data_IF_503466726996
#
_entry.id   IF_503466726996
#
_cell.length_a   1.000
_cell.length_b   1.000
_cell.length_c   1.000
_cell.angle_alpha   90.00
_cell.angle_beta   90.00
_cell.angle_gamma   90.00
#
_symmetry.space_group_name_H-M   'P 1'
#
loop_
_entity.id
_entity.type
_entity.pdbx_description
1 polymer ?
#
# COMPACT_ATOMS: atom_id res chain seq x y z
N UNK A 1 1.31 9.27 42.86
CA UNK A 1 -0.06 8.40 41.75
C UNK A 1 0.96 7.84 40.35
N UNK A 2 0.89 6.08 40.41
CA UNK A 2 0.98 5.46 39.42
C UNK A 2 0.15 5.69 38.35
N UNK A 3 1.17 6.52 37.18
CA UNK A 3 -0.03 7.03 36.11
C UNK A 3 -0.02 5.18 35.42
N UNK A 4 -1.00 4.02 35.46
CA UNK A 4 -1.36 3.38 34.86
C UNK A 4 -0.65 3.31 33.33
N UNK A 5 -0.09 2.84 32.61
CA UNK A 5 0.29 3.10 31.25
C UNK A 5 -0.80 2.43 30.50
N UNK A 6 -1.94 2.97 30.02
CA UNK A 6 -2.89 2.83 28.92
C UNK A 6 -2.23 2.41 28.13
N UNK A 7 -3.02 0.99 27.11
CA UNK A 7 -2.55 -0.20 26.96
C UNK A 7 -3.43 0.81 25.41
N UNK A 8 -2.83 0.80 24.41
CA UNK A 8 -2.94 1.08 23.22
C UNK A 8 -4.19 0.17 22.69
N UNK A 9 -5.34 0.97 21.92
CA UNK A 9 -6.28 -0.29 20.89
C UNK A 9 -5.73 -1.09 20.04
N UNK A 10 -6.49 -2.03 20.24
CA UNK A 10 -6.61 -3.09 19.24
C UNK A 10 -6.65 -2.59 17.35
N UNK A 11 -6.32 -3.45 16.46
CA UNK A 11 -6.10 -2.58 15.05
C UNK A 11 -7.99 -2.78 14.88
N UNK A 12 -8.43 -3.75 15.42
CA UNK A 12 -10.08 -4.09 15.54
C UNK A 12 -10.79 -2.75 16.15
N UNK A 13 -10.25 -2.37 17.27
CA UNK A 13 -11.18 -1.28 17.95
C UNK A 13 -10.70 0.12 17.05
N UNK A 14 -10.06 0.21 16.21
CA UNK A 14 -9.38 1.37 15.42
C UNK A 14 -10.36 1.35 14.52
N UNK A 15 -10.22 -0.14 13.69
CA UNK A 15 -11.51 -0.17 12.24
C UNK A 15 -12.72 -0.26 12.88
N UNK A 16 -13.36 -0.61 14.01
CA UNK A 16 -14.95 -0.31 14.21
C UNK A 16 -15.70 0.57 13.99
N UNK A 17 -17.11 0.20 13.13
CA UNK A 17 -17.68 1.57 12.34
C UNK A 17 -17.55 1.76 11.29
N UNK A 18 -15.63 1.81 10.93
CA UNK A 18 -15.14 2.09 9.52
C UNK A 18 -15.74 1.13 8.41
N UNK A 19 -15.71 1.73 7.31
CA UNK A 19 -15.90 1.14 5.82
C UNK A 19 -14.97 -0.32 5.28
N UNK A 20 -13.46 0.54 6.33
CA UNK A 20 -12.86 -0.05 6.24
C UNK A 20 -12.68 -2.02 6.58
N UNK A 21 -12.16 -2.51 5.25
CA UNK A 21 -11.97 -4.04 5.31
C UNK A 21 -10.93 -4.62 5.56
N UNK A 22 -9.96 -5.58 6.18
CA UNK A 22 -8.95 -6.10 6.25
C UNK A 22 -8.79 -7.80 5.90
N UNK A 23 -9.92 -8.40 5.03
CA UNK A 23 -10.26 -9.46 4.44
C UNK A 23 -9.27 -10.40 3.57
N UNK A 24 -8.44 -9.07 2.65
CA UNK A 24 -7.30 -9.49 2.35
C UNK A 24 -5.42 -10.15 3.12
N UNK A 25 -5.93 -9.43 4.66
CA UNK A 25 -4.28 -9.65 5.65
C UNK A 25 -4.99 -11.19 6.11
N UNK A 26 -3.56 -12.13 6.54
CA UNK A 26 -3.59 -12.85 7.78
C UNK A 26 -3.88 -12.38 9.11
N UNK A 27 -5.10 -13.25 9.89
CA UNK A 27 -5.19 -12.33 11.37
C UNK A 27 -4.14 -12.49 12.16
N UNK A 28 -3.26 -13.54 12.16
CA UNK A 28 -2.06 -13.15 12.68
C UNK A 28 -1.19 -11.45 12.33
N UNK A 29 -1.31 -11.28 11.11
CA UNK A 29 -0.85 -9.78 11.18
C UNK A 29 -1.45 -8.96 11.32
N UNK A 30 -2.70 -9.12 11.72
CA UNK A 30 -3.68 -7.67 12.33
C UNK A 30 -3.87 -8.13 14.16
N UNK A 31 -3.75 -8.97 14.44
CA UNK A 31 -3.98 -9.05 16.01
C UNK A 31 -2.49 -8.66 16.42
N UNK A 32 -1.38 -9.04 16.08
CA UNK A 32 -0.27 -9.25 15.91
C UNK A 32 0.75 -7.67 15.73
N UNK A 33 -0.27 -6.40 14.85
CA UNK A 33 0.00 -5.55 14.26
C UNK A 33 0.87 -4.58 15.53
N UNK A 34 1.66 -4.27 15.01
CA UNK A 34 2.62 -3.42 16.49
C UNK A 34 2.11 -1.95 16.46
N UNK A 35 1.20 -1.54 17.67
CA UNK A 35 0.49 0.00 17.91
C UNK A 35 1.11 0.24 19.42
N UNK A 36 1.53 1.72 18.94
CA UNK A 36 1.27 2.71 20.47
C UNK A 36 0.93 4.01 20.85
N UNK A 37 0.55 3.99 22.25
CA UNK A 37 0.08 5.40 22.68
C UNK A 37 1.18 6.71 22.60
N UNK A 38 0.71 7.52 21.52
CA UNK A 38 1.83 9.30 21.61
C UNK A 38 0.61 10.12 22.36
N UNK A 39 1.07 10.72 22.98
CA UNK A 39 -0.05 11.93 23.62
C UNK A 39 -1.15 10.91 24.04
N UNK A 40 -1.14 9.95 24.58
CA UNK A 40 -2.89 9.61 24.15
C UNK A 40 -3.36 9.07 23.22
N UNK A 41 -3.16 9.28 22.31
CA UNK A 41 -3.58 9.20 20.64
C UNK A 41 -2.37 7.70 20.19
N UNK A 42 -2.96 6.79 19.32
CA UNK A 42 -2.55 5.32 18.45
C UNK A 42 -1.84 5.72 17.43
N UNK A 43 -0.88 5.41 17.62
CA UNK A 43 0.39 5.28 16.13
C UNK A 43 1.04 4.35 16.48
N UNK A 44 1.71 4.00 15.50
CA UNK A 44 2.27 3.34 14.58
C UNK A 44 3.83 3.47 14.09
N UNK A 45 4.60 2.99 14.07
CA UNK A 45 5.83 2.94 13.10
C UNK A 45 5.64 2.52 11.60
N UNK A 46 6.22 3.36 10.90
CA UNK A 46 5.77 2.71 9.11
C UNK A 46 7.34 2.06 8.93
N UNK A 47 6.55 0.61 8.01
CA UNK A 47 7.27 -0.50 8.09
C UNK A 47 8.63 0.05 6.91
N UNK A 48 8.23 1.28 6.12
CA UNK A 48 9.54 1.48 4.78
C UNK A 48 10.29 2.69 5.05
N UNK A 49 9.87 3.42 6.22
CA UNK A 49 10.80 4.44 6.45
C UNK A 49 10.87 4.59 8.05
N UNK A 50 10.05 3.97 9.25
CA UNK A 50 10.43 4.31 10.39
C UNK A 50 10.03 5.03 10.84
N UNK A 51 9.34 6.28 10.46
CA UNK A 51 8.52 6.98 10.88
C UNK A 51 7.68 6.81 11.71
N UNK A 52 7.15 7.60 12.64
CA UNK A 52 6.09 7.61 13.73
C UNK A 52 4.92 8.34 13.06
N UNK A 53 3.47 7.29 12.70
CA UNK A 53 2.66 7.88 12.08
C UNK A 53 1.59 7.83 12.89
N UNK A 54 0.28 8.58 13.15
CA UNK A 54 -1.01 8.54 13.21
C UNK A 54 -1.84 7.03 12.99
N UNK A 55 -2.23 6.19 13.79
CA UNK A 55 -2.77 4.80 13.20
C UNK A 55 -4.43 4.96 13.18
N UNK A 56 -4.43 5.82 11.83
CA UNK A 56 -5.51 5.73 11.17
C UNK A 56 -6.17 4.71 10.46
N UNK A 57 -7.40 4.22 10.51
CA UNK A 57 -7.96 2.96 9.55
C UNK A 57 -7.28 2.94 7.92
N UNK A 58 -6.88 4.07 6.91
CA UNK A 58 -6.46 3.92 6.39
C UNK A 58 -4.75 3.65 5.87
N UNK A 59 -4.08 4.29 7.40
CA UNK A 59 -2.68 4.10 7.63
C UNK A 59 -2.69 3.03 8.21
N UNK A 60 -3.37 1.97 9.06
CA UNK A 60 -3.45 1.03 9.06
C UNK A 60 -2.81 -0.37 7.84
N UNK A 61 -4.31 -0.13 6.91
CA UNK A 61 -4.20 -0.71 5.76
C UNK A 61 -2.88 -0.74 4.97
N UNK A 62 -2.47 0.81 4.94
CA UNK A 62 -1.07 0.82 4.79
C UNK A 62 -0.01 -0.37 4.86
N UNK A 63 0.00 -0.15 6.10
CA UNK A 63 1.49 -0.68 6.96
C UNK A 63 1.27 -2.40 7.01
N UNK A 64 -0.25 -2.70 7.17
CA UNK A 64 -0.69 -4.40 6.52
C UNK A 64 -0.43 -4.46 5.26
N UNK A 65 -0.49 -3.69 4.37
CA UNK A 65 -0.10 -3.72 2.46
C UNK A 65 1.54 -3.96 2.45
N UNK A 66 1.96 -2.97 3.58
CA UNK A 66 3.84 -2.79 3.44
C UNK A 66 3.92 -4.18 3.93
N UNK A 67 3.76 -4.66 4.90
CA UNK A 67 3.86 -6.07 5.70
C UNK A 67 3.88 -7.21 4.78
N UNK A 68 2.68 -7.43 4.22
CA UNK A 68 2.70 -8.48 3.05
C UNK A 68 3.52 -8.25 1.98
N UNK A 69 3.92 -7.09 1.45
CA UNK A 69 5.11 -6.68 0.45
C UNK A 69 6.26 -6.98 0.79
N UNK A 70 6.79 -6.82 1.90
CA UNK A 70 7.89 -7.48 2.81
C UNK A 70 8.04 -8.54 2.76
N UNK A 71 7.23 -8.98 3.71
CA UNK A 71 7.51 -10.27 4.25
C UNK A 71 6.74 -12.12 2.84
N UNK A 72 5.74 -11.77 1.96
CA UNK A 72 5.29 -12.77 1.41
C UNK A 72 5.64 -12.59 -0.14
N UNK A 73 5.86 -11.11 -0.29
CA UNK A 73 5.89 -11.03 -1.58
C UNK A 73 7.56 -10.83 -1.71
N UNK A 74 8.28 -10.30 -0.40
CA UNK A 74 9.54 -10.35 -0.45
C UNK A 74 10.33 -8.89 -0.57
N UNK A 75 9.44 -8.12 -1.16
CA UNK A 75 10.45 -6.35 -1.51
C UNK A 75 10.79 -5.83 -0.33
N UNK A 76 12.42 -5.95 -0.46
CA UNK A 76 12.64 -5.12 0.24
C UNK A 76 12.54 -3.63 0.73
N UNK A 77 13.07 -3.12 2.03
CA UNK A 77 12.07 -1.67 2.57
C UNK A 77 13.13 -0.87 1.41
N UNK A 78 14.11 -1.00 1.04
CA UNK A 78 15.03 0.32 0.13
C UNK A 78 14.14 0.23 -1.09
N UNK A 79 13.29 -0.60 -1.16
CA UNK A 79 12.63 -0.91 -3.16
C UNK A 79 11.25 -0.18 -2.87
N UNK A 80 11.00 0.34 -1.53
CA UNK A 80 9.70 0.94 -1.54
C UNK A 80 9.26 1.97 -0.87
N UNK A 81 8.86 3.06 -1.55
CA UNK A 81 8.39 4.30 -1.54
C UNK A 81 6.91 4.46 -0.90
N UNK A 82 6.29 5.52 -0.04
CA UNK A 82 4.94 5.98 0.34
C UNK A 82 4.50 7.29 0.12
N UNK A 83 3.83 7.57 -0.02
CA UNK A 83 3.05 9.06 -0.44
C UNK A 83 4.29 9.90 -1.53
N UNK A 84 4.50 8.58 -2.54
CA UNK A 84 5.24 9.06 -3.58
C UNK A 84 4.76 10.20 -4.98
N UNK A 85 5.33 11.68 -5.38
CA UNK A 85 4.82 12.13 -6.20
C UNK A 85 4.85 12.18 -7.28
N UNK A 86 3.61 11.88 -7.94
CA UNK A 86 3.18 11.52 -9.23
C UNK A 86 3.31 12.77 -10.52
N UNK A 87 4.71 13.19 -10.91
CA UNK A 87 4.27 14.30 -11.71
C UNK A 87 2.92 14.06 -13.06
N UNK A 88 2.40 14.80 -13.85
CA UNK A 88 1.32 14.90 -14.81
C UNK A 88 1.51 16.42 -15.36
N UNK A 89 2.66 16.69 -16.07
CA UNK A 89 2.50 18.10 -16.73
C UNK A 89 3.46 19.12 -15.73
N UNK A 90 2.62 20.54 -15.32
CA UNK A 90 3.13 21.17 -14.58
C UNK A 90 2.19 21.20 -13.06
N UNK A 91 0.78 20.20 -13.24
CA UNK A 91 0.62 19.95 -11.49
C UNK A 91 1.43 18.49 -10.48
N UNK A 92 1.88 18.95 -9.81
CA UNK A 92 2.66 18.03 -9.08
C UNK A 92 2.20 18.03 -7.86
N UNK A 93 1.31 18.71 -7.29
CA UNK A 93 1.17 19.21 -5.55
C UNK A 93 -0.01 18.52 -4.70
N UNK A 94 -0.85 17.51 -5.45
CA UNK A 94 -1.81 16.98 -5.18
C UNK A 94 -1.94 15.15 -5.36
N UNK A 95 -1.19 14.73 -5.84
CA UNK A 95 -1.05 13.54 -6.61
C UNK A 95 -0.10 12.77 -6.21
N UNK A 96 -0.14 12.21 -4.56
CA UNK A 96 0.53 11.05 -3.82
C UNK A 96 0.16 9.70 -4.80
N UNK A 97 1.27 8.94 -5.24
CA UNK A 97 0.78 7.11 -4.97
C UNK A 97 0.75 6.74 -3.66
N UNK A 98 0.20 6.05 -3.27
CA UNK A 98 0.02 5.57 -1.81
C UNK A 98 1.48 4.56 -1.68
N UNK A 99 1.79 3.47 -2.72
CA UNK A 99 3.04 2.51 -2.43
C UNK A 99 3.93 2.29 -4.34
N UNK A 100 5.27 2.63 -3.87
CA UNK A 100 5.19 2.81 -5.27
C UNK A 100 7.05 1.51 -4.79
N UNK A 101 6.53 0.59 -5.86
CA UNK A 101 7.89 -0.39 -5.67
C UNK A 101 8.59 0.26 -6.86
N UNK A 102 10.15 0.16 -6.35
CA UNK A 102 11.04 0.79 -7.30
C UNK A 102 11.31 -0.58 -8.05
N UNK A 103 12.03 -0.60 -9.80
CA UNK A 103 12.68 -1.68 -10.32
C UNK A 103 13.88 -2.17 -9.51
N UNK A 104 14.17 -3.36 -9.78
CA UNK A 104 15.47 -3.61 -9.30
C UNK A 104 16.63 -3.06 -9.51
N UNK A 105 16.84 -3.25 -10.94
CA UNK A 105 18.00 -2.85 -11.66
C UNK A 105 18.03 -1.15 -12.31
N UNK A 106 16.84 -0.68 -12.15
CA UNK A 106 16.80 0.87 -12.26
C UNK A 106 15.68 1.59 -11.04
N UNK A 107 16.08 1.94 -9.89
CA UNK A 107 15.92 2.91 -8.82
C UNK A 107 15.15 4.02 -8.98
N UNK A 108 15.05 4.23 -10.08
CA UNK A 108 14.11 5.84 -10.54
C UNK A 108 12.69 4.80 -11.96
N UNK A 109 13.08 3.90 -11.54
CA UNK A 109 11.89 3.32 -12.80
C UNK A 109 10.67 2.53 -11.53
N UNK A 110 9.24 3.18 -11.84
CA UNK A 110 8.18 2.14 -10.89
C UNK A 110 7.85 0.53 -11.59
N UNK A 111 8.31 0.20 -10.74
CA UNK A 111 7.92 -1.57 -10.89
C UNK A 111 6.45 -1.56 -11.00
N UNK A 112 5.57 -1.46 -9.93
CA UNK A 112 4.43 -1.68 -9.06
C UNK A 112 4.12 -0.46 -8.65
N UNK A 113 2.93 0.17 -8.94
CA UNK A 113 2.05 1.23 -8.42
C UNK A 113 0.62 0.63 -7.44
N UNK A 114 0.99 1.12 -6.15
CA UNK A 114 -0.33 0.12 -5.63
C UNK A 114 -1.18 1.79 -4.73
N UNK A 115 -2.49 1.50 -5.65
CA UNK A 115 -3.04 2.86 -4.95
C UNK A 115 -4.34 1.90 -3.54
N UNK A 116 -4.35 2.67 -2.67
CA UNK A 116 -5.92 2.38 -1.54
C UNK A 116 -6.53 2.87 -1.55
N UNK A 117 -7.91 2.33 -1.46
CA UNK A 117 -9.49 3.03 -1.87
C UNK A 117 -10.00 3.25 -0.28
N UNK A 118 -10.84 4.07 0.03
CA UNK A 118 -12.01 4.13 0.51
C UNK A 118 -12.68 2.73 0.33
N UNK A 119 -13.43 1.77 0.55
CA UNK A 119 -14.48 1.04 -0.13
C UNK A 119 -15.55 1.43 -1.19
N UNK A 120 -15.73 2.41 -1.06
CA UNK A 120 -17.39 3.24 -1.38
C UNK A 120 -16.81 3.68 -2.99
N UNK A 121 -15.92 3.73 -3.30
CA UNK A 121 -15.00 4.67 -4.65
C UNK A 121 -14.40 4.04 -5.24
N UNK A 122 -15.46 4.12 -6.83
CA UNK A 122 -14.96 3.81 -8.40
C UNK A 122 -13.81 4.40 -9.15
N UNK A 123 -13.65 5.95 -8.17
CA UNK A 123 -12.99 6.89 -8.71
C UNK A 123 -11.19 6.26 -9.10
N UNK A 124 -10.85 5.33 -8.08
CA UNK A 124 -9.00 5.00 -7.94
C UNK A 124 -8.83 4.00 -8.99
N UNK A 125 -9.70 3.54 -10.25
CA UNK A 125 -8.96 2.83 -10.77
C UNK A 125 -8.59 3.59 -12.28
N UNK A 126 -8.96 4.85 -12.69
CA UNK A 126 -8.59 5.78 -13.49
C UNK A 126 -7.33 6.24 -12.67
N UNK A 127 -7.22 6.55 -11.28
CA UNK A 127 -6.35 7.24 -11.17
C UNK A 127 -4.79 6.14 -10.88
N UNK A 128 -5.07 5.37 -10.67
CA UNK A 128 -3.94 4.17 -10.83
C UNK A 128 -3.40 3.99 -11.67
N UNK A 129 -4.40 3.80 -13.25
CA UNK A 129 -4.07 4.09 -14.55
C UNK A 129 -3.10 5.20 -15.05
N UNK A 130 -3.87 6.47 -14.91
CA UNK A 130 -2.98 7.66 -14.73
C UNK A 130 -1.84 7.74 -14.03
N UNK A 131 -1.20 6.83 -13.08
CA UNK A 131 -0.34 7.03 -12.47
C UNK A 131 0.52 6.29 -13.19
N UNK A 132 0.37 4.87 -13.12
CA UNK A 132 0.81 3.96 -14.03
C UNK A 132 1.70 4.22 -15.49
N UNK A 133 0.37 5.26 -16.29
CA UNK A 133 1.23 5.62 -17.19
C UNK A 133 1.99 6.55 -16.94
N UNK A 134 1.88 7.43 -16.33
CA UNK A 134 2.87 8.87 -15.93
C UNK A 134 4.02 8.27 -15.47
N UNK A 135 4.42 7.71 -14.91
CA UNK A 135 5.60 6.85 -14.07
C UNK A 135 6.24 5.54 -15.07
N UNK A 136 5.65 5.16 -16.16
CA UNK A 136 6.11 3.93 -16.64
C UNK A 136 5.72 3.09 -16.45
N UNK A 137 5.19 2.51 -15.41
CA UNK A 137 4.93 1.17 -14.25
C UNK A 137 4.32 0.34 -15.16
N UNK A 138 4.60 -0.87 -15.24
CA UNK A 138 4.46 -2.05 -16.30
C UNK A 138 2.81 -2.68 -15.46
N UNK A 139 3.25 -2.47 -13.99
CA UNK A 139 1.92 -2.97 -12.70
C UNK A 139 1.41 -1.98 -12.15
N UNK A 140 0.07 -2.17 -12.07
CA UNK A 140 -0.71 -1.42 -11.48
C UNK A 140 -1.60 -2.21 -10.24
N UNK A 141 -1.58 -1.97 -9.00
CA UNK A 141 -2.51 -2.72 -8.31
C UNK A 141 -3.77 -1.72 -7.52
N UNK A 142 -4.27 -2.18 -7.51
CA UNK A 142 -5.66 -0.93 -6.51
C UNK A 142 -6.40 -2.40 -5.42
N UNK A 143 -6.71 -1.69 -4.39
CA UNK A 143 -7.25 -2.12 -3.32
C UNK A 143 -8.07 -1.42 -2.04
N UNK A 144 -8.92 -2.21 -1.60
CA UNK A 144 -9.68 -1.33 -0.38
C UNK A 144 -9.56 -2.34 0.81
N UNK A 145 -8.76 -3.34 0.59
CA UNK A 145 -8.48 -4.18 2.24
C UNK A 145 -8.81 -5.26 2.41
N UNK A 146 -9.83 -5.17 1.58
CA UNK A 146 -11.72 -6.33 1.23
C UNK A 146 -11.60 -7.22 -0.09
N UNK A 147 -10.84 -6.23 -0.95
CA UNK A 147 -10.69 -6.80 -2.50
C UNK A 147 -8.79 -6.18 -2.88
N UNK A 148 -8.53 -6.89 -3.81
CA UNK A 148 -7.22 -6.45 -4.75
C UNK A 148 -7.93 -6.92 -5.96
N UNK A 149 -6.94 -5.93 -7.06
CA UNK A 149 -7.24 -5.75 -8.57
C UNK A 149 -5.57 -6.22 -9.17
N UNK A 150 -5.53 -6.81 -9.64
CA UNK A 150 -3.69 -6.51 -10.03
C UNK A 150 -3.76 -6.49 -11.89
N UNK A 151 -3.42 -5.11 -12.04
CA UNK A 151 -2.94 -4.86 -13.61
C UNK A 151 -2.31 -5.04 -13.99
N UNK A 152 -1.57 -5.72 -15.22
CA UNK A 152 -0.51 -5.42 -16.21
C UNK A 152 -0.66 -4.56 -17.33
N UNK A 153 -0.21 -3.08 -17.72
CA UNK A 153 -0.12 -2.59 -18.74
C UNK A 153 0.86 -2.99 -19.59
N UNK A 154 0.29 -3.80 -20.74
CA UNK A 154 1.47 -3.93 -22.05
C UNK A 154 2.04 -2.99 -22.75
N UNK A 155 0.87 -2.05 -23.11
CA UNK A 155 0.97 -1.04 -23.52
C UNK A 155 -0.07 0.24 -23.21
N UNK A 156 1.00 1.41 -23.57
CA UNK A 156 -0.39 2.61 -23.66
C UNK A 156 -1.44 2.49 -23.60
N UNK A 157 -2.25 2.53 -22.13
CA UNK A 157 -3.90 2.94 -22.44
C UNK A 157 -4.38 1.10 -21.62
N UNK A 158 -3.53 0.19 -22.44
CA UNK A 158 -3.96 -1.57 -22.61
C UNK A 158 -3.73 -1.85 -20.83
N UNK A 159 -4.68 -2.68 -20.29
CA UNK A 159 -4.71 -2.85 -19.16
C UNK A 159 -5.33 -4.63 -19.03
N UNK A 160 -4.46 -5.48 -18.68
CA UNK A 160 -4.87 -7.13 -18.60
C UNK A 160 -5.10 -7.09 -16.88
N UNK A 161 -6.05 -7.99 -16.34
CA UNK A 161 -6.16 -8.35 -15.01
C UNK A 161 -4.59 -9.58 -14.85
N UNK A 162 -3.90 -9.55 -13.41
CA UNK A 162 -2.93 -10.01 -13.19
C UNK A 162 -3.72 -11.40 -12.45
N UNK A 163 -3.49 -12.39 -12.33
CA UNK A 163 -3.71 -13.23 -10.89
C UNK A 163 -3.28 -12.74 -9.86
N UNK A 164 -1.57 -12.41 -10.03
CA UNK A 164 -1.34 -11.41 -8.57
C UNK A 164 -0.03 -11.24 -9.75
N UNK A 165 0.66 -10.09 -8.35
CA UNK A 165 2.03 -9.79 -8.31
C UNK A 165 3.05 -10.40 -8.44
N UNK A 166 4.37 -10.49 -9.33
CA UNK A 166 5.56 -11.02 -9.24
C UNK A 166 5.71 -10.49 -7.42
N UNK A 167 6.49 -11.80 -6.81
CA UNK A 167 7.65 -11.89 -5.58
C UNK A 167 8.43 -11.03 -6.18
N UNK A 168 9.44 -10.16 -5.51
CA UNK A 168 10.89 -9.54 -5.68
C UNK A 168 11.82 -10.68 -6.62
N UNK A 169 11.94 -12.14 -6.74
CA UNK A 169 12.80 -12.66 -6.96
C UNK A 169 11.93 -13.35 -8.57
N UNK A 170 10.71 -12.83 -8.96
CA UNK A 170 10.00 -13.39 -9.96
C UNK A 170 9.84 -12.16 -11.00
N UNK A 171 10.07 -13.14 -12.30
CA UNK A 171 9.90 -11.60 -13.54
C UNK A 171 7.81 -11.62 -13.38
N UNK A 172 7.70 -10.59 -14.36
CA UNK A 172 6.15 -10.72 -14.48
C UNK A 172 5.64 -11.43 -15.52
N UNK A 173 6.51 -11.96 -16.37
CA UNK A 173 6.31 -12.91 -17.49
C UNK A 173 5.59 -13.99 -16.40
N UNK A 174 6.48 -14.76 -15.28
CA UNK A 174 6.26 -15.74 -14.99
C UNK A 174 5.05 -15.86 -14.39
N UNK A 175 4.05 -15.03 -14.22
CA UNK A 175 2.88 -14.24 -13.28
C UNK A 175 1.85 -13.98 -14.76
N UNK A 176 2.27 -13.96 -15.78
CA UNK A 176 1.27 -13.05 -16.57
C UNK A 176 0.85 -14.21 -17.55
N UNK A 177 1.65 -15.68 -17.87
CA UNK A 177 1.20 -16.92 -18.17
C UNK A 177 0.30 -17.47 -17.03
#
# INVERSE_FOLDING_TARGET
MKTSAKTPPTVDEILRGTAHALTIFEPEAIAGFPLFLKRGKPYLECLATGKKRPARPEEIVRQLYLKMLMEKYGYPAGRIAIEEAVQRGSDIHDKLADIVIWDKDDPRAAYIIIERKKPRRSDGMEQLKSYCSAKGSPIGVWTNGGETIHLHRREPNHYRNLPDIPRADQTLVRVAE
#
